data_IF_264081071474
#
_entry.id   IF_264081071474
#
_cell.length_a   1.000
_cell.length_b   1.000
_cell.length_c   1.000
_cell.angle_alpha   90.00
_cell.angle_beta   90.00
_cell.angle_gamma   90.00
#
_symmetry.space_group_name_H-M   'P 1'
#
loop_
_entity.id
_entity.type
_entity.pdbx_description
1 polymer ?
#
# COMPACT_ATOMS: atom_id res chain seq x y z
N UNK A 1 27.22 -13.70 -4.29
CA UNK A 1 25.71 -13.47 -4.07
C UNK A 1 25.16 -15.13 -3.97
N UNK A 2 24.95 -15.03 -2.70
CA UNK A 2 24.25 -17.02 -2.72
C UNK A 2 22.80 -16.93 -2.66
N UNK A 3 22.75 -17.56 -3.99
CA UNK A 3 21.71 -18.26 -4.13
C UNK A 3 20.82 -19.07 -2.86
N UNK A 4 20.40 -18.21 -2.02
CA UNK A 4 19.37 -19.33 -1.13
C UNK A 4 18.19 -19.09 -1.19
N UNK A 5 17.37 -20.40 -0.96
CA UNK A 5 15.66 -19.75 -0.99
C UNK A 5 15.52 -19.47 0.05
N UNK A 6 14.78 -18.44 0.43
CA UNK A 6 14.35 -17.65 1.07
C UNK A 6 12.78 -17.66 1.56
N UNK A 7 12.21 -17.82 2.59
CA UNK A 7 10.70 -17.95 3.13
C UNK A 7 11.18 -16.47 4.40
N UNK A 8 10.39 -15.32 3.53
CA UNK A 8 10.73 -14.21 4.67
C UNK A 8 8.72 -14.11 4.69
N UNK A 9 9.19 -13.01 5.89
CA UNK A 9 7.70 -12.01 6.46
C UNK A 9 7.76 -10.86 5.64
N UNK A 10 6.69 -10.32 4.82
CA UNK A 10 7.10 -9.00 4.04
C UNK A 10 5.58 -8.08 4.30
N UNK A 11 5.90 -6.96 4.39
CA UNK A 11 4.58 -6.25 4.42
C UNK A 11 4.18 -5.49 3.54
N UNK A 12 2.88 -5.44 2.94
CA UNK A 12 2.25 -5.12 1.40
C UNK A 12 1.11 -3.71 2.00
N UNK A 13 1.41 -2.39 1.69
CA UNK A 13 2.46 -1.88 0.53
C UNK A 13 3.82 -1.35 0.82
N UNK A 14 4.47 -2.06 0.45
CA UNK A 14 5.92 -2.22 0.22
C UNK A 14 6.33 -1.89 -1.17
N UNK A 15 7.71 -1.22 -1.14
CA UNK A 15 8.37 -0.69 -2.84
C UNK A 15 8.90 -1.79 -3.36
N UNK A 16 9.55 -3.17 -2.53
CA UNK A 16 9.57 -4.34 -3.27
C UNK A 16 8.39 -5.18 -4.17
N UNK A 17 7.34 -4.77 -4.01
CA UNK A 17 5.79 -5.43 -5.04
C UNK A 17 6.14 -4.29 -6.11
N UNK A 18 6.56 -3.26 -6.38
CA UNK A 18 6.05 -2.41 -7.79
C UNK A 18 7.66 -2.78 -8.42
N UNK A 19 8.62 -3.28 -8.24
CA UNK A 19 9.78 -3.29 -8.84
C UNK A 19 9.62 -4.66 -9.93
N UNK A 20 10.02 -4.00 -11.00
CA UNK A 20 10.17 -5.26 -11.93
C UNK A 20 11.33 -6.40 -11.26
N UNK A 21 11.48 -7.68 -11.73
CA UNK A 21 12.23 -8.63 -10.61
C UNK A 21 13.72 -8.12 -10.98
N UNK A 22 14.30 -7.76 -10.14
CA UNK A 22 15.86 -7.47 -9.81
C UNK A 22 16.10 -8.98 -10.00
N UNK A 23 16.47 -9.72 -10.15
CA UNK A 23 16.64 -11.16 -10.38
C UNK A 23 15.52 -11.91 -11.28
N UNK A 24 16.34 -12.89 -12.22
CA UNK A 24 15.45 -14.29 -12.84
C UNK A 24 14.30 -14.48 -12.25
N UNK A 25 14.12 -14.14 -10.59
CA UNK A 25 13.14 -14.69 -9.79
C UNK A 25 12.65 -13.66 -9.25
N UNK A 26 11.51 -13.76 -9.50
CA UNK A 26 10.51 -12.19 -8.53
C UNK A 26 10.28 -12.81 -6.86
N UNK A 27 10.06 -12.05 -6.52
CA UNK A 27 9.45 -12.46 -4.99
C UNK A 27 7.65 -13.25 -5.59
N UNK A 28 7.93 -14.14 -4.77
CA UNK A 28 6.43 -14.82 -4.71
C UNK A 28 5.61 -14.95 -3.69
N UNK A 29 4.78 -14.66 -3.76
CA UNK A 29 3.74 -14.28 -2.44
C UNK A 29 3.05 -16.05 -2.16
N UNK A 30 3.26 -16.47 -1.25
CA UNK A 30 2.48 -17.49 -0.84
C UNK A 30 0.82 -17.33 -0.07
N UNK A 31 -0.02 -17.82 -0.94
CA UNK A 31 -0.98 -17.69 -0.21
C UNK A 31 -1.45 -18.55 1.23
N UNK A 32 -1.91 -17.97 2.21
CA UNK A 32 -1.81 -18.78 3.03
C UNK A 32 -3.70 -18.94 3.55
N UNK A 33 -4.09 -19.94 3.87
CA UNK A 33 -5.69 -20.26 4.72
C UNK A 33 -6.03 -18.90 4.83
N UNK A 34 -7.60 -18.53 4.19
CA UNK A 34 -8.05 -17.46 4.55
C UNK A 34 -8.25 -16.67 6.29
N UNK A 35 -8.22 -15.83 6.60
CA UNK A 35 -8.19 -15.60 7.63
C UNK A 35 -9.94 -15.87 8.54
N UNK A 36 -9.68 -15.88 9.29
CA UNK A 36 -11.51 -16.45 10.06
C UNK A 36 -11.41 -16.11 11.43
N UNK A 37 -12.24 -15.40 12.21
CA UNK A 37 -12.00 -14.91 13.49
C UNK A 37 -11.79 -16.13 14.54
N UNK A 38 -10.77 -15.63 14.90
CA UNK A 38 -10.11 -16.89 16.44
C UNK A 38 -9.29 -17.66 15.62
N UNK A 39 -8.97 -17.78 14.41
CA UNK A 39 -8.22 -19.02 13.96
C UNK A 39 -6.57 -18.26 14.46
N UNK A 40 -6.32 -17.46 15.06
CA UNK A 40 -4.92 -16.99 15.40
C UNK A 40 -4.77 -16.37 17.09
N UNK A 41 -6.24 -17.36 17.40
CA UNK A 41 -6.45 -17.07 19.26
C UNK A 41 -5.01 -18.46 20.09
N UNK A 42 -4.38 -19.22 18.92
CA UNK A 42 -3.67 -19.92 20.18
C UNK A 42 -2.19 -19.72 19.09
N UNK A 43 -1.31 -19.01 19.51
CA UNK A 43 -0.05 -18.45 18.83
C UNK A 43 0.73 -19.47 18.29
N UNK A 44 0.96 -21.25 18.87
CA UNK A 44 1.45 -22.42 18.85
C UNK A 44 0.54 -22.73 17.70
N UNK A 45 -1.04 -22.52 17.13
CA UNK A 45 -1.23 -23.34 16.35
C UNK A 45 -1.91 -22.37 15.06
N UNK A 46 -1.41 -21.38 14.72
CA UNK A 46 -1.53 -20.09 13.86
C UNK A 46 -1.62 -20.97 12.30
N UNK A 47 -2.86 -21.05 12.23
CA UNK A 47 -2.86 -22.08 10.23
C UNK A 47 -3.63 -20.78 9.41
N UNK A 48 -3.89 -19.49 9.78
CA UNK A 48 -4.27 -18.95 8.74
C UNK A 48 -3.44 -17.77 7.99
N UNK A 49 -3.85 -16.99 7.35
CA UNK A 49 -3.54 -15.71 7.05
C UNK A 49 -3.92 -14.46 8.07
N UNK A 50 -2.76 -13.61 8.05
CA UNK A 50 -2.76 -12.33 8.70
C UNK A 50 -4.53 -11.79 8.50
N UNK A 51 -5.55 -11.02 9.26
CA UNK A 51 -6.37 -10.28 9.36
C UNK A 51 -6.47 -8.96 8.46
N UNK A 52 -7.17 -8.59 7.36
CA UNK A 52 -7.30 -7.53 6.30
C UNK A 52 -6.92 -5.73 7.19
N UNK A 53 -5.81 -5.71 7.04
CA UNK A 53 -5.52 -4.49 7.48
C UNK A 53 -6.67 -3.04 7.09
N UNK A 54 -7.55 -2.18 7.37
CA UNK A 54 -8.07 -1.23 6.81
C UNK A 54 -7.44 0.36 7.62
N UNK A 55 -7.08 1.19 7.10
CA UNK A 55 -6.38 2.09 6.94
C UNK A 55 -7.80 3.52 7.03
N UNK A 56 -7.50 4.14 8.04
CA UNK A 56 -8.55 4.98 8.20
C UNK A 56 -8.10 7.13 7.76
N UNK A 57 -8.73 7.92 7.35
CA UNK A 57 -8.14 9.05 7.44
C UNK A 57 -8.89 9.57 8.92
N UNK A 58 -8.32 9.90 9.58
CA UNK A 58 -8.21 10.90 10.58
C UNK A 58 -7.83 12.51 10.26
N UNK A 59 -9.00 13.44 10.41
CA UNK A 59 -8.84 14.75 10.60
C UNK A 59 -9.94 15.38 11.77
N UNK A 60 -9.13 16.49 11.88
CA UNK A 60 -10.35 17.87 12.74
C UNK A 60 -11.79 17.53 12.87
N UNK A 61 -12.50 17.62 13.74
CA UNK A 61 -13.73 17.98 13.56
C UNK A 61 -13.87 19.38 12.94
N UNK A 62 -13.48 20.43 12.84
CA UNK A 62 -13.66 21.46 12.68
C UNK A 62 -13.15 21.49 10.81
N UNK A 63 -11.99 20.56 10.61
CA UNK A 63 -12.07 20.35 9.35
C UNK A 63 -12.92 19.59 8.46
N UNK A 64 -13.47 18.65 9.24
CA UNK A 64 -14.77 17.87 9.00
C UNK A 64 -15.95 18.49 8.40
N UNK A 65 -16.28 19.71 9.84
CA UNK A 65 -17.39 20.25 9.14
C UNK A 65 -17.26 21.56 8.19
N UNK A 66 -15.79 22.36 8.50
CA UNK A 66 -15.56 23.80 7.62
C UNK A 66 -14.94 23.76 6.49
N UNK A 67 -14.28 22.41 6.01
CA UNK A 67 -13.00 21.88 5.10
C UNK A 67 -14.00 21.76 3.52
N UNK A 68 -15.51 22.11 3.25
CA UNK A 68 -15.99 22.50 2.55
C UNK A 68 -15.15 21.20 0.67
N UNK A 69 -15.07 21.61 0.20
CA UNK A 69 -14.27 20.59 -1.05
C UNK A 69 -13.20 20.31 -0.58
N UNK A 70 -12.23 20.97 -0.33
CA UNK A 70 -11.22 19.83 0.26
C UNK A 70 -11.34 18.87 1.21
N UNK A 71 -12.59 19.00 1.94
CA UNK A 71 -12.77 18.38 2.84
C UNK A 71 -13.16 16.90 2.07
N UNK A 72 -14.40 17.26 1.12
CA UNK A 72 -14.77 16.48 0.44
C UNK A 72 -13.19 15.70 -0.53
N UNK A 73 -12.29 15.69 -0.90
CA UNK A 73 -10.90 15.85 -1.40
C UNK A 73 -11.14 14.75 -0.87
N UNK A 74 -10.01 14.68 0.50
CA UNK A 74 -9.64 14.08 1.45
C UNK A 74 -9.98 12.84 2.18
N UNK A 75 -12.15 12.88 1.50
CA UNK A 75 -12.33 11.82 1.91
C UNK A 75 -12.86 10.53 1.05
N UNK A 76 -12.74 11.03 -0.48
CA UNK A 76 -12.87 10.59 -1.65
C UNK A 76 -11.64 10.01 -1.86
N UNK A 77 -10.35 10.59 -1.41
CA UNK A 77 -9.57 9.93 -1.55
C UNK A 77 -9.06 8.50 -1.20
N UNK A 78 -8.64 7.63 -2.74
CA UNK A 78 -8.51 6.18 -2.40
C UNK A 78 -6.94 6.07 -3.07
N UNK A 79 -6.34 5.18 -2.21
CA UNK A 79 -5.00 5.04 -2.81
C UNK A 79 -4.89 3.30 -2.63
N UNK A 80 -4.35 2.79 -3.66
CA UNK A 80 -4.59 1.24 -3.25
C UNK A 80 -3.17 0.63 -3.23
N UNK A 81 -2.72 -0.71 -2.46
CA UNK A 81 -1.77 -0.93 -2.24
C UNK A 81 -0.51 -1.11 -3.61
N UNK A 82 -0.99 -0.97 -4.59
CA UNK A 82 -0.21 -0.86 -6.02
C UNK A 82 0.53 0.57 -6.02
N UNK A 83 -0.82 1.71 -5.61
CA UNK A 83 -0.06 3.29 -6.21
C UNK A 83 0.88 3.35 -4.89
N UNK A 84 0.71 2.85 -3.92
CA UNK A 84 1.19 3.11 -3.03
C UNK A 84 2.95 2.58 -3.23
N UNK A 85 3.18 1.56 -3.49
CA UNK A 85 4.41 0.59 -3.27
C UNK A 85 5.05 1.00 -4.73
N UNK A 86 4.28 1.62 -5.69
CA UNK A 86 4.47 2.79 -6.86
C UNK A 86 5.37 3.61 -6.62
N UNK A 87 4.79 4.62 -5.69
CA UNK A 87 5.26 5.62 -5.30
C UNK A 87 7.04 4.99 -4.36
N UNK A 88 6.67 4.66 -3.36
CA UNK A 88 7.26 3.85 -2.57
C UNK A 88 8.45 3.75 -3.55
N UNK A 89 8.69 3.00 -4.16
CA UNK A 89 9.65 2.69 -5.72
C UNK A 89 10.14 3.49 -5.90
N UNK A 90 10.11 5.07 -6.08
CA UNK A 90 10.17 5.93 -6.89
C UNK A 90 11.37 6.49 -6.01
N UNK A 91 10.79 6.74 -5.16
CA UNK A 91 11.51 7.10 -4.08
C UNK A 91 12.98 6.32 -3.74
N UNK A 92 12.34 4.96 -3.52
CA UNK A 92 13.54 3.78 -2.34
C UNK A 92 14.61 3.63 -3.66
N UNK A 93 14.28 3.02 -4.68
CA UNK A 93 15.25 2.94 -5.80
C UNK A 93 15.76 3.59 -7.20
N UNK A 94 14.93 4.94 -7.66
CA UNK A 94 15.13 6.01 -8.23
C UNK A 94 15.71 6.93 -7.70
N UNK A 95 15.71 7.34 -6.32
CA UNK A 95 16.17 8.53 -5.71
C UNK A 95 15.51 9.12 -5.97
N UNK A 96 14.10 9.40 -6.33
CA UNK A 96 13.55 10.74 -6.37
C UNK A 96 13.05 11.25 -4.93
N UNK A 97 12.77 12.55 -4.75
CA UNK A 97 11.97 13.00 -3.50
C UNK A 97 10.77 12.41 -3.76
N UNK A 98 10.33 12.97 -2.36
CA UNK A 98 8.63 12.51 -1.99
C UNK A 98 7.45 13.06 -2.83
N UNK A 99 7.84 14.65 -3.25
CA UNK A 99 7.14 15.60 -3.79
C UNK A 99 7.36 15.29 -5.11
N UNK A 100 8.43 14.82 -5.74
CA UNK A 100 8.92 14.69 -7.31
C UNK A 100 8.24 13.47 -7.71
N UNK A 101 8.27 12.14 -6.58
CA UNK A 101 7.49 10.49 -6.84
C UNK A 101 5.71 11.14 -6.81
N UNK A 102 5.31 12.39 -5.95
CA UNK A 102 4.21 12.21 -5.82
C UNK A 102 3.59 13.10 -7.04
N UNK A 103 4.22 14.08 -7.52
CA UNK A 103 3.98 14.77 -8.32
C UNK A 103 3.99 13.74 -9.39
N UNK A 104 4.38 13.12 -10.26
CA UNK A 104 4.42 12.35 -11.55
C UNK A 104 3.83 11.20 -11.14
N UNK A 105 3.20 10.48 -10.26
CA UNK A 105 1.82 9.50 -9.90
C UNK A 105 0.94 10.46 -10.39
N UNK A 106 0.53 11.72 -9.68
CA UNK A 106 -0.63 12.34 -10.16
C UNK A 106 -0.56 12.99 -11.30
N UNK A 107 0.68 13.61 -12.02
CA UNK A 107 1.04 13.56 -13.46
C UNK A 107 0.49 12.43 -14.55
N UNK A 108 0.33 11.07 -14.37
CA UNK A 108 0.11 9.81 -15.35
C UNK A 108 -0.91 9.52 -14.55
N UNK A 109 -1.87 9.97 -13.47
CA UNK A 109 -3.38 8.86 -13.18
C UNK A 109 -4.06 9.92 -12.86
N UNK A 110 -4.19 11.13 -14.26
CA UNK A 110 -5.77 11.64 -13.59
C UNK A 110 -6.73 11.45 -13.97
N UNK A 111 -7.31 9.97 -14.21
CA UNK A 111 -8.23 9.24 -15.05
C UNK A 111 -8.30 8.81 -12.67
N UNK A 112 -7.83 8.40 -12.42
CA UNK A 112 -8.20 7.98 -10.90
C UNK A 112 -8.07 8.88 -10.24
N UNK A 113 -7.23 10.26 -9.81
CA UNK A 113 -7.82 11.33 -8.88
C UNK A 113 -8.96 12.08 -9.37
N UNK A 114 -9.12 12.35 -10.44
CA UNK A 114 -10.26 13.32 -11.33
C UNK A 114 -11.67 12.75 -10.74
N UNK A 115 -11.35 11.46 -10.35
CA UNK A 115 -12.78 10.74 -9.63
C UNK A 115 -13.56 11.32 -8.01
N UNK A 116 -11.50 12.03 -7.40
CA UNK A 116 -11.66 12.49 -6.16
C UNK A 116 -12.27 14.25 -5.87
N UNK A 117 -12.28 14.47 -7.26
CA UNK A 117 -12.55 15.74 -6.77
C UNK A 117 -13.91 16.01 -6.63
N UNK A 118 -14.63 17.20 -5.45
CA UNK A 118 -16.14 17.20 -5.58
C UNK A 118 -16.80 17.91 -6.85
#
# INVERSE_FOLDING_TARGET
TQKTALLAYFYDPQWAWAQPPLVDEPLVRIKLPEYTAGCDADAEAVACDYPPYLLDKIVSTTFATNGGAAYELVKNFKWTNLDQSTVSELIANQGMTAEDAGKKWVDEHEDIWSAWMP
#
